data_IF_791698036428
#
_entry.id   IF_791698036428
#
_cell.length_a   1.000
_cell.length_b   1.000
_cell.length_c   1.000
_cell.angle_alpha   90.00
_cell.angle_beta   90.00
_cell.angle_gamma   90.00
#
_symmetry.space_group_name_H-M   'P 1'
#
loop_
_entity.id
_entity.type
_entity.pdbx_description
1 polymer ?
#
# COMPACT_ATOMS: atom_id res chain seq x y z
N UNK A 1 -17.59 -46.95 -65.00
CA UNK A 1 -19.00 -46.50 -64.14
C UNK A 1 -19.06 -47.45 -62.99
N UNK A 2 -19.66 -46.30 -61.76
CA UNK A 2 -19.69 -46.91 -60.52
C UNK A 2 -18.46 -47.65 -59.69
N UNK A 3 -18.18 -46.26 -59.03
CA UNK A 3 -18.15 -46.38 -57.57
C UNK A 3 -17.88 -47.52 -56.59
N UNK A 4 -17.00 -47.00 -55.94
CA UNK A 4 -17.96 -46.83 -53.71
C UNK A 4 -17.11 -46.15 -53.08
N UNK A 5 -16.97 -45.28 -52.95
CA UNK A 5 -16.42 -44.68 -51.04
C UNK A 5 -17.03 -45.66 -49.86
N UNK A 6 -15.77 -45.88 -49.01
CA UNK A 6 -16.08 -46.39 -47.83
C UNK A 6 -15.08 -46.87 -46.95
N UNK A 7 -14.14 -45.80 -46.46
CA UNK A 7 -13.55 -45.91 -45.32
C UNK A 7 -14.24 -44.67 -44.16
N UNK A 8 -15.14 -45.29 -43.51
CA UNK A 8 -15.14 -44.63 -42.29
C UNK A 8 -14.85 -45.72 -41.02
N UNK A 9 -13.63 -45.45 -40.73
CA UNK A 9 -13.05 -45.91 -39.62
C UNK A 9 -13.44 -44.81 -38.36
N UNK A 10 -14.35 -44.58 -37.36
CA UNK A 10 -14.59 -44.05 -36.26
C UNK A 10 -13.93 -44.61 -35.32
N UNK A 11 -12.78 -43.78 -34.76
CA UNK A 11 -12.09 -44.02 -33.60
C UNK A 11 -12.34 -42.73 -32.80
N UNK A 12 -13.64 -43.94 -31.75
CA UNK A 12 -13.28 -42.91 -30.49
C UNK A 12 -12.46 -43.80 -29.60
N UNK A 13 -11.60 -42.55 -28.89
CA UNK A 13 -10.99 -42.39 -27.31
C UNK A 13 -9.73 -41.66 -27.57
N UNK A 14 -9.57 -40.79 -25.92
CA UNK A 14 -10.31 -40.71 -25.24
C UNK A 14 -9.52 -39.41 -24.61
N UNK A 15 -9.91 -38.52 -24.11
CA UNK A 15 -9.74 -37.08 -23.71
C UNK A 15 -8.66 -37.72 -22.84
N UNK A 16 -7.17 -36.84 -23.42
CA UNK A 16 -6.37 -37.10 -22.51
C UNK A 16 -6.60 -35.61 -21.37
N UNK A 17 -7.24 -35.53 -20.24
CA UNK A 17 -6.81 -34.33 -19.21
C UNK A 17 -5.50 -33.72 -18.95
N UNK A 18 -5.31 -32.87 -20.01
CA UNK A 18 -4.48 -31.78 -19.64
C UNK A 18 -4.79 -30.87 -18.81
N UNK A 19 -4.35 -31.67 -17.20
CA UNK A 19 -4.37 -30.84 -15.96
C UNK A 19 -3.48 -29.77 -16.43
N UNK A 20 -3.75 -28.81 -17.21
CA UNK A 20 -3.67 -26.92 -16.99
C UNK A 20 -4.59 -26.31 -16.41
N UNK A 21 -3.89 -26.32 -15.22
CA UNK A 21 -4.40 -25.44 -14.28
C UNK A 21 -4.17 -24.10 -14.98
N UNK A 22 -5.31 -23.89 -15.88
CA UNK A 22 -5.91 -22.62 -16.10
C UNK A 22 -6.05 -21.25 -15.00
N UNK A 23 -5.46 -20.81 -14.49
CA UNK A 23 -6.12 -19.90 -13.24
C UNK A 23 -7.19 -18.81 -14.21
N UNK A 24 -7.72 -19.13 -14.56
CA UNK A 24 -8.57 -17.88 -15.15
C UNK A 24 -8.87 -17.50 -14.26
N UNK A 25 -7.76 -16.07 -13.88
CA UNK A 25 -8.01 -15.16 -13.65
C UNK A 25 -9.26 -14.53 -14.94
N UNK A 26 -10.79 -14.42 -13.55
CA UNK A 26 -11.84 -13.87 -14.10
C UNK A 26 -11.60 -12.67 -14.70
N UNK A 27 -10.91 -11.95 -15.77
CA UNK A 27 -10.71 -10.33 -16.08
C UNK A 27 -12.37 -10.23 -16.71
N UNK A 28 -12.69 -10.45 -15.15
CA UNK A 28 -14.02 -8.86 -15.33
C UNK A 28 -13.98 -7.68 -15.09
N UNK A 29 -13.57 -7.17 -15.99
CA UNK A 29 -13.53 -6.03 -16.42
C UNK A 29 -13.42 -5.04 -15.24
N UNK A 30 -12.15 -4.96 -14.75
CA UNK A 30 -11.48 -3.64 -13.81
C UNK A 30 -11.19 -2.90 -15.07
N UNK A 31 -12.57 -2.04 -15.61
CA UNK A 31 -12.48 -0.94 -15.74
C UNK A 31 -12.02 -0.03 -14.65
N UNK A 32 -10.75 0.61 -14.76
CA UNK A 32 -9.48 1.34 -13.61
C UNK A 32 -10.44 2.24 -13.38
N UNK A 33 -10.54 1.78 -12.12
CA UNK A 33 -11.05 2.61 -11.30
C UNK A 33 -10.84 3.59 -10.99
N UNK A 34 -11.23 4.75 -12.30
CA UNK A 34 -10.87 6.21 -12.04
C UNK A 34 -10.97 6.87 -10.79
N UNK A 35 -10.02 7.06 -10.18
CA UNK A 35 -9.68 8.11 -8.91
C UNK A 35 -10.72 8.80 -8.43
N UNK A 36 -11.84 8.02 -8.70
CA UNK A 36 -13.47 8.74 -8.02
C UNK A 36 -13.45 8.86 -6.62
N UNK A 37 -13.11 9.86 -6.02
CA UNK A 37 -13.51 9.91 -4.21
C UNK A 37 -12.32 9.25 -3.37
N UNK A 38 -11.38 10.16 -3.28
CA UNK A 38 -10.37 10.13 -2.23
C UNK A 38 -11.62 10.95 -1.21
N UNK A 39 -12.26 9.68 -1.05
CA UNK A 39 -13.55 9.88 0.52
C UNK A 39 -12.37 10.68 1.08
N UNK A 40 -12.94 11.47 2.85
CA UNK A 40 -11.95 12.12 4.04
C UNK A 40 -11.25 10.87 4.15
N UNK A 41 -11.02 9.82 4.48
CA UNK A 41 -10.76 8.93 4.57
C UNK A 41 -9.74 8.17 3.83
N UNK A 42 -9.56 8.57 2.81
CA UNK A 42 -8.42 8.31 1.82
C UNK A 42 -6.93 9.19 1.34
N UNK A 43 -6.25 8.40 0.29
CA UNK A 43 -4.75 9.37 0.51
C UNK A 43 -4.52 10.96 0.21
N UNK A 44 -3.69 11.77 0.60
CA UNK A 44 -3.82 12.88 0.34
C UNK A 44 -3.95 13.35 -1.01
N UNK A 45 -4.13 14.32 -1.26
CA UNK A 45 -4.39 14.97 -3.10
C UNK A 45 -3.09 15.73 -3.44
N UNK A 46 -2.08 15.71 -2.41
CA UNK A 46 -0.84 15.84 -2.69
C UNK A 46 0.31 14.74 -1.62
N UNK A 47 1.13 14.56 -2.87
CA UNK A 47 2.15 13.40 -1.98
C UNK A 47 3.04 14.09 -0.98
N UNK A 48 2.73 15.31 -0.56
CA UNK A 48 3.31 16.65 0.47
C UNK A 48 3.33 16.26 1.72
N UNK A 49 4.41 16.80 2.79
CA UNK A 49 4.16 16.90 4.14
C UNK A 49 3.32 17.65 4.46
N UNK A 50 2.50 18.41 3.63
CA UNK A 50 1.28 19.41 4.14
C UNK A 50 -0.01 18.61 3.55
N UNK A 51 0.06 18.22 2.56
CA UNK A 51 -1.11 17.28 2.30
C UNK A 51 -1.48 15.58 3.25
N UNK A 52 -0.09 15.00 3.56
CA UNK A 52 -0.59 14.14 4.52
C UNK A 52 -0.85 14.76 6.12
N UNK A 53 -0.54 15.85 6.18
CA UNK A 53 -0.72 16.52 7.48
C UNK A 53 -2.34 16.84 7.51
N UNK A 54 -3.25 17.21 5.93
CA UNK A 54 -4.78 17.37 6.34
C UNK A 54 -5.16 16.44 6.28
N UNK A 55 -4.67 15.37 5.94
CA UNK A 55 -5.11 14.36 6.01
C UNK A 55 -5.38 13.22 7.13
N UNK A 56 -3.99 13.65 8.20
CA UNK A 56 -4.24 12.98 9.54
C UNK A 56 -4.77 13.80 10.10
N UNK A 57 -5.08 15.45 10.07
CA UNK A 57 -6.21 15.97 11.16
C UNK A 57 -7.43 15.63 10.93
N UNK A 58 -7.97 15.29 9.99
CA UNK A 58 -9.38 14.78 9.52
C UNK A 58 -9.93 13.47 10.20
N UNK A 59 -8.49 12.23 9.97
CA UNK A 59 -9.06 10.94 10.14
C UNK A 59 -7.88 10.44 11.20
N UNK A 60 -6.97 11.27 11.80
CA UNK A 60 -5.63 10.37 12.32
C UNK A 60 -6.40 9.43 13.88
N UNK A 61 -7.45 10.24 14.04
CA UNK A 61 -7.90 9.29 15.37
C UNK A 61 -8.86 7.62 15.38
N UNK A 62 -8.92 7.62 13.99
CA UNK A 62 -9.35 6.24 13.53
C UNK A 62 -8.32 5.25 13.75
N UNK A 63 -7.92 4.53 13.90
CA UNK A 63 -6.66 3.41 13.65
C UNK A 63 -6.90 2.88 12.50
N UNK A 64 -8.39 2.90 11.76
CA UNK A 64 -8.83 2.20 10.57
C UNK A 64 -8.65 3.32 8.97
N UNK A 65 -8.59 4.28 9.65
CA UNK A 65 -7.97 5.26 8.56
C UNK A 65 -6.51 5.13 7.53
N UNK A 66 -6.93 5.67 6.59
CA UNK A 66 -5.62 5.71 5.68
C UNK A 66 -3.86 6.32 6.42
N UNK A 67 -4.44 7.71 6.99
CA UNK A 67 -3.54 8.02 7.49
C UNK A 67 -2.66 7.33 8.50
N UNK A 68 -3.56 6.47 9.44
CA UNK A 68 -3.32 5.61 10.77
C UNK A 68 -1.97 4.48 10.05
N UNK A 69 -3.06 3.80 8.41
CA UNK A 69 -2.46 2.66 8.26
C UNK A 69 -1.18 3.05 7.42
N UNK A 70 -0.74 4.59 6.87
CA UNK A 70 0.37 4.98 5.80
C UNK A 70 1.50 4.78 7.08
N UNK A 71 0.85 5.63 8.06
CA UNK A 71 2.05 5.83 9.49
C UNK A 71 2.28 4.68 9.99
N UNK A 72 1.52 3.48 10.14
CA UNK A 72 1.99 2.30 10.62
C UNK A 72 2.98 2.22 10.18
N UNK A 73 2.91 1.90 8.71
CA UNK A 73 3.61 1.30 7.78
C UNK A 73 5.15 1.79 7.52
N UNK A 74 4.96 3.58 7.92
CA UNK A 74 6.25 4.08 7.66
C UNK A 74 7.09 3.65 9.29
N UNK A 75 6.49 3.62 10.21
CA UNK A 75 6.85 3.09 11.16
C UNK A 75 7.74 1.90 11.35
N UNK A 76 6.94 0.67 11.08
CA UNK A 76 7.57 -0.43 10.86
C UNK A 76 8.55 -0.30 9.69
N UNK A 77 8.46 -0.45 9.01
CA UNK A 77 9.88 0.25 7.99
C UNK A 77 10.93 0.68 8.38
N UNK A 78 10.97 1.86 9.27
CA UNK A 78 11.90 2.51 10.16
C UNK A 78 12.25 1.44 11.24
N UNK A 79 11.42 1.05 12.09
CA UNK A 79 12.51 0.16 12.79
C UNK A 79 12.71 -1.04 12.56
N UNK A 80 12.65 -1.54 11.07
CA UNK A 80 12.80 -2.74 10.58
C UNK A 80 14.41 -2.22 10.29
N UNK A 81 14.51 -0.92 9.49
CA UNK A 81 16.22 -0.35 9.19
C UNK A 81 16.79 -0.01 11.08
N UNK A 82 16.51 0.12 11.37
CA UNK A 82 16.74 0.52 13.00
C UNK A 82 17.25 -0.86 13.68
N UNK A 83 16.29 -1.94 13.75
CA UNK A 83 17.05 -3.29 13.78
C UNK A 83 17.89 -3.59 13.54
N UNK A 84 18.35 -3.39 11.82
CA UNK A 84 18.76 -3.70 10.75
C UNK A 84 20.47 -2.71 11.02
N UNK A 85 20.42 -1.58 12.08
CA UNK A 85 21.75 -0.98 11.83
C UNK A 85 21.82 0.39 11.56
N UNK A 86 20.69 0.52 10.44
CA UNK A 86 20.78 1.49 9.37
C UNK A 86 20.33 2.75 10.50
N UNK A 87 21.21 3.77 10.12
CA UNK A 87 21.00 5.08 10.78
C UNK A 87 19.62 5.78 10.42
N UNK A 88 19.31 5.81 9.25
CA UNK A 88 17.88 6.34 8.79
C UNK A 88 16.78 5.60 9.36
N UNK A 89 16.79 4.61 10.11
CA UNK A 89 15.84 4.00 10.58
C UNK A 89 15.61 4.45 12.24
N UNK A 90 14.47 4.03 13.26
CA UNK A 90 14.21 4.28 14.34
C UNK A 90 14.49 3.31 15.19
N UNK A 91 14.70 3.65 16.52
CA UNK A 91 15.22 2.68 17.65
C UNK A 91 14.47 2.58 18.55
N UNK A 92 14.43 1.36 19.87
CA UNK A 92 13.54 1.46 21.26
C UNK A 92 12.10 1.92 20.67
N UNK A 93 11.57 1.52 19.43
CA UNK A 93 10.39 1.84 18.93
C UNK A 93 9.30 1.53 19.71
N UNK A 94 8.76 2.12 20.61
CA UNK A 94 7.32 1.56 20.95
C UNK A 94 6.11 2.49 21.28
N UNK A 95 5.52 2.22 19.83
CA UNK A 95 4.10 3.30 19.81
C UNK A 95 2.66 2.25 19.79
N UNK A 96 1.40 3.20 20.11
CA UNK A 96 0.49 2.59 19.79
C UNK A 96 -0.35 3.57 18.43
N UNK A 97 -0.69 2.34 17.48
CA UNK A 97 -1.43 3.87 16.17
C UNK A 97 -1.95 4.76 16.69
N UNK A 98 -3.03 5.16 17.58
CA UNK A 98 -3.49 6.44 17.69
C UNK A 98 -2.48 7.39 18.17
N UNK A 99 -1.60 6.91 18.13
CA UNK A 99 -0.41 8.27 19.28
C UNK A 99 0.50 8.59 17.83
N UNK A 100 0.62 7.66 16.50
CA UNK A 100 1.40 8.24 15.68
C UNK A 100 1.05 9.71 14.62
N UNK A 101 -0.06 9.71 14.43
CA UNK A 101 -0.85 10.85 14.03
C UNK A 101 -0.98 12.15 14.94
N UNK A 102 -1.22 12.07 15.85
CA UNK A 102 -0.46 13.06 16.79
C UNK A 102 0.51 13.79 16.78
N UNK A 103 1.56 12.41 16.52
CA UNK A 103 3.30 12.76 16.88
C UNK A 103 3.14 13.29 15.35
N UNK A 104 2.79 13.08 14.43
CA UNK A 104 3.19 13.37 12.93
C UNK A 104 2.71 14.72 12.41
N UNK A 105 1.34 14.55 13.37
CA UNK A 105 0.97 16.48 12.88
C UNK A 105 1.23 17.25 13.95
N UNK A 106 1.75 17.08 14.85
CA UNK A 106 2.56 17.46 15.97
C UNK A 106 3.65 18.19 15.48
N UNK A 107 4.81 17.23 14.82
CA UNK A 107 5.65 17.72 14.16
C UNK A 107 5.56 18.68 13.09
N UNK A 108 4.67 18.43 12.16
CA UNK A 108 4.49 19.07 11.10
C UNK A 108 3.89 20.61 11.42
N UNK A 109 3.50 20.60 12.32
CA UNK A 109 2.85 22.00 12.77
C UNK A 109 4.18 23.01 13.19
N UNK A 110 5.25 22.59 14.10
CA UNK A 110 6.40 22.72 14.06
C UNK A 110 7.33 22.80 12.76
N UNK A 111 7.17 22.46 12.09
CA UNK A 111 7.89 22.37 10.91
C UNK A 111 7.35 22.74 9.83
N UNK A 112 6.95 23.96 9.67
CA UNK A 112 6.29 24.49 8.07
C UNK A 112 7.39 24.93 6.94
N UNK A 113 8.25 25.06 7.25
CA UNK A 113 9.65 24.69 6.06
C UNK A 113 9.48 23.38 5.40
N UNK A 114 9.35 22.69 5.63
CA UNK A 114 9.06 21.36 5.38
C UNK A 114 7.68 20.63 4.51
N UNK A 115 7.04 21.42 4.79
CA UNK A 115 5.50 21.57 3.93
C UNK A 115 5.47 21.03 2.50
N UNK A 116 6.17 21.07 1.64
CA UNK A 116 6.34 20.67 0.14
C UNK A 116 7.64 19.70 0.01
N UNK A 117 8.12 18.85 1.21
CA UNK A 117 8.69 18.06 1.18
C UNK A 117 8.13 16.41 1.06
N UNK A 118 8.14 15.47 0.74
CA UNK A 118 7.61 14.40 -0.11
C UNK A 118 7.04 13.93 1.47
N UNK A 119 6.23 13.10 1.50
CA UNK A 119 5.38 12.77 2.75
C UNK A 119 6.16 11.69 3.25
N UNK A 120 7.06 10.99 2.63
CA UNK A 120 7.77 9.77 3.51
C UNK A 120 8.85 10.46 4.51
N UNK A 121 9.18 11.67 3.32
CA UNK A 121 10.64 12.36 4.22
C UNK A 121 9.82 12.53 5.31
N UNK A 122 8.79 13.50 5.46
CA UNK A 122 8.11 14.26 7.03
C UNK A 122 8.27 13.04 7.95
N UNK A 123 7.72 11.73 7.43
CA UNK A 123 7.13 10.91 8.70
C UNK A 123 8.77 10.42 8.92
N UNK A 124 9.35 10.19 8.21
CA UNK A 124 10.93 9.57 8.14
C UNK A 124 11.48 10.48 9.09
N UNK A 125 11.46 11.95 9.17
CA UNK A 125 12.36 12.90 10.00
C UNK A 125 11.08 13.21 11.34
N UNK A 126 9.96 13.30 11.31
CA UNK A 126 9.43 13.30 12.59
C UNK A 126 9.55 11.98 13.47
N UNK A 127 9.31 10.56 13.12
CA UNK A 127 9.75 9.49 13.70
C UNK A 127 10.98 9.49 14.16
N UNK A 128 12.00 10.10 13.13
CA UNK A 128 13.43 9.81 14.18
C UNK A 128 13.63 10.76 15.16
N UNK A 129 13.25 12.00 15.08
CA UNK A 129 13.32 13.02 16.60
C UNK A 129 12.63 12.49 17.19
N UNK A 130 11.55 11.43 16.98
CA UNK A 130 10.79 10.55 18.41
C UNK A 130 11.78 9.72 18.92
N UNK A 131 12.03 8.60 17.94
CA UNK A 131 12.81 7.70 18.59
C UNK A 131 14.11 7.50 17.27
N UNK A 132 14.87 7.91 18.10
CA UNK A 132 16.82 8.27 17.36
C UNK A 132 17.00 7.21 17.33
N UNK A 133 17.91 6.65 16.67
CA UNK A 133 19.01 5.82 16.80
C UNK A 133 20.02 5.92 17.68
N UNK A 134 20.83 5.77 18.17
CA UNK A 134 22.55 6.28 18.65
C UNK A 134 23.64 6.44 17.61
#
# INVERSE_FOLDING_TARGET
MRTWAGMAATAVLAAALSSGVTWAVAGKDREPTALQGVGPNGPPLTMTVAGLQAVCEVNGSDPRSWCAGYLMAAADTLQAFGAGGHKAGTCAVSYRVEDLAPLYTGWARRSPQAADLPMLAGVSLAFREAWPCP
#
